data_IF_873534017185
#
_entry.id   IF_873534017185
#
_cell.length_a   1.000
_cell.length_b   1.000
_cell.length_c   1.000
_cell.angle_alpha   90.00
_cell.angle_beta   90.00
_cell.angle_gamma   90.00
#
_symmetry.space_group_name_H-M   'P 1'
#
loop_
_entity.id
_entity.type
_entity.pdbx_description
1 polymer ?
#
# COMPACT_ATOMS: atom_id res chain seq x y z
N UNK A 1 -82.04 130.35 -151.63
CA UNK A 1 -82.69 131.29 -151.32
C UNK A 1 -82.55 132.64 -151.86
N UNK A 2 -82.54 133.06 -152.76
CA UNK A 2 -84.20 133.59 -153.61
C UNK A 2 -84.26 134.50 -152.72
N UNK A 3 -84.64 135.99 -152.51
CA UNK A 3 -85.69 137.05 -153.03
C UNK A 3 -84.84 138.02 -153.51
N UNK A 4 -84.23 139.27 -154.84
CA UNK A 4 -86.08 139.54 -155.28
C UNK A 4 -86.02 141.34 -155.46
N UNK A 5 -85.74 141.72 -156.00
CA UNK A 5 -86.15 143.66 -156.71
C UNK A 5 -87.36 143.56 -156.25
N UNK A 6 -88.26 145.02 -156.45
CA UNK A 6 -87.84 145.85 -157.18
C UNK A 6 -88.89 147.26 -157.43
N UNK A 7 -87.41 148.40 -158.20
CA UNK A 7 -88.72 149.62 -158.84
C UNK A 7 -89.72 150.22 -158.60
N UNK A 8 -89.38 151.54 -158.85
CA UNK A 8 -89.80 152.49 -160.12
C UNK A 8 -90.85 153.72 -160.12
N UNK A 9 -90.51 154.93 -160.46
CA UNK A 9 -91.29 156.02 -161.28
C UNK A 9 -92.18 156.71 -160.63
N UNK A 10 -91.91 158.00 -161.11
CA UNK A 10 -92.43 158.79 -161.51
C UNK A 10 -93.96 160.00 -161.13
N UNK A 11 -93.80 160.99 -160.73
CA UNK A 11 -94.45 162.53 -161.34
C UNK A 11 -95.75 162.88 -161.64
N UNK A 12 -96.08 164.18 -160.71
CA UNK A 12 -97.14 164.73 -161.15
C UNK A 12 -97.58 165.97 -160.22
N UNK A 13 -97.74 167.23 -159.90
CA UNK A 13 -97.96 167.93 -161.20
C UNK A 13 -98.18 169.72 -160.90
N UNK A 14 -97.37 170.88 -161.91
CA UNK A 14 -98.32 171.79 -161.41
C UNK A 14 -98.39 172.92 -160.30
N UNK A 15 -98.44 174.42 -160.46
CA UNK A 15 -98.37 174.96 -161.64
C UNK A 15 -98.14 176.54 -160.94
N UNK A 16 -97.48 177.57 -161.39
CA UNK A 16 -98.63 179.11 -161.94
C UNK A 16 -97.25 180.07 -161.22
N UNK A 17 -96.32 181.50 -161.45
CA UNK A 17 -97.74 181.97 -162.72
C UNK A 17 -96.52 182.85 -163.74
N UNK A 18 -97.01 182.88 -164.81
CA UNK A 18 -96.60 184.04 -166.00
C UNK A 18 -96.63 185.46 -165.20
N UNK A 19 -96.95 186.47 -165.93
CA UNK A 19 -95.51 187.59 -166.66
C UNK A 19 -95.68 188.97 -166.14
N UNK A 20 -94.83 190.10 -166.65
CA UNK A 20 -94.56 190.89 -167.77
C UNK A 20 -93.49 191.85 -167.64
N UNK A 21 -93.33 192.77 -169.19
CA UNK A 21 -92.69 193.18 -169.44
C UNK A 21 -93.14 195.01 -168.98
N UNK A 22 -92.80 195.88 -169.93
CA UNK A 22 -91.43 196.50 -170.10
C UNK A 22 -91.25 197.80 -170.17
N UNK A 23 -90.09 198.63 -170.11
CA UNK A 23 -90.34 200.38 -170.18
C UNK A 23 -89.56 201.17 -169.58
N UNK A 24 -88.86 201.67 -169.01
CA UNK A 24 -87.65 202.23 -170.13
C UNK A 24 -86.22 202.26 -168.63
N UNK A 25 -85.10 201.94 -168.44
CA UNK A 25 -83.84 202.29 -168.21
C UNK A 25 -82.37 201.95 -169.23
N UNK A 26 -82.17 202.65 -169.49
CA UNK A 26 -80.76 203.30 -170.44
C UNK A 26 -79.80 202.07 -170.93
N UNK A 27 -78.93 201.63 -171.36
CA UNK A 27 -77.99 200.69 -171.90
C UNK A 27 -76.69 200.69 -171.49
N UNK A 28 -76.48 201.62 -170.38
CA UNK A 28 -75.31 201.63 -169.27
C UNK A 28 -75.84 200.84 -167.80
N UNK A 29 -76.65 200.77 -167.04
CA UNK A 29 -76.77 199.80 -166.14
C UNK A 29 -76.19 198.04 -166.47
N UNK A 30 -76.67 198.04 -168.05
CA UNK A 30 -76.60 196.42 -168.08
C UNK A 30 -75.08 195.89 -168.27
N UNK A 31 -73.93 196.93 -168.43
CA UNK A 31 -72.87 196.96 -168.39
C UNK A 31 -71.81 196.80 -166.70
N UNK A 32 -72.69 197.69 -166.10
CA UNK A 32 -71.95 197.76 -164.93
C UNK A 32 -72.48 196.24 -164.28
N UNK A 33 -73.60 195.71 -164.75
CA UNK A 33 -74.49 194.55 -163.87
C UNK A 33 -73.65 193.30 -164.16
N UNK A 34 -73.25 192.93 -165.34
CA UNK A 34 -72.39 192.36 -165.79
C UNK A 34 -70.75 192.13 -165.59
N UNK A 35 -70.22 193.58 -165.06
CA UNK A 35 -68.73 193.68 -164.35
C UNK A 35 -69.25 192.67 -163.04
N UNK A 36 -70.17 193.36 -162.22
CA UNK A 36 -70.56 193.08 -160.67
C UNK A 36 -70.68 191.74 -160.97
N UNK A 37 -71.43 191.31 -161.53
CA UNK A 37 -71.79 189.40 -161.72
C UNK A 37 -70.39 188.63 -161.92
N UNK A 38 -69.60 189.24 -162.83
CA UNK A 38 -67.95 188.84 -162.97
C UNK A 38 -66.94 188.91 -162.02
N UNK A 39 -67.01 189.67 -161.77
CA UNK A 39 -66.06 189.83 -159.92
C UNK A 39 -66.75 188.95 -158.91
N UNK A 40 -68.40 188.94 -158.77
CA UNK A 40 -68.67 187.79 -157.83
C UNK A 40 -67.92 186.43 -158.28
N UNK A 41 -68.83 186.56 -160.16
CA UNK A 41 -68.04 184.58 -160.43
C UNK A 41 -66.61 184.67 -159.55
N UNK A 42 -65.80 185.82 -160.14
CA UNK A 42 -64.19 185.53 -159.56
C UNK A 42 -64.11 185.32 -158.25
N UNK A 43 -64.94 185.91 -157.25
CA UNK A 43 -64.48 185.92 -155.66
C UNK A 43 -65.40 184.30 -155.60
N UNK A 44 -66.15 183.73 -155.91
CA UNK A 44 -66.48 182.51 -155.74
C UNK A 44 -65.69 181.60 -156.91
N UNK A 45 -64.54 181.50 -157.32
CA UNK A 45 -64.16 180.76 -158.69
C UNK A 45 -62.95 180.75 -157.35
N UNK A 46 -62.07 181.76 -157.14
CA UNK A 46 -61.33 182.33 -156.05
C UNK A 46 -61.30 181.13 -154.75
N UNK A 47 -63.40 181.59 -153.96
CA UNK A 47 -63.31 180.56 -153.16
C UNK A 47 -63.53 178.99 -153.48
N UNK A 48 -63.73 178.73 -154.26
CA UNK A 48 -64.19 177.22 -154.86
C UNK A 48 -62.73 176.49 -155.12
N UNK A 49 -61.68 177.25 -155.73
CA UNK A 49 -60.03 176.84 -156.01
C UNK A 49 -59.79 176.51 -154.12
N UNK A 50 -59.91 177.93 -153.19
CA UNK A 50 -59.37 177.53 -151.88
C UNK A 50 -60.45 176.61 -151.39
N UNK A 51 -61.16 176.27 -152.11
CA UNK A 51 -62.19 174.99 -151.02
C UNK A 51 -61.42 173.69 -151.51
N UNK A 52 -60.75 173.91 -153.05
CA UNK A 52 -60.34 172.36 -153.47
C UNK A 52 -59.15 172.57 -153.21
N UNK A 53 -57.88 173.25 -152.90
CA UNK A 53 -56.98 173.39 -152.17
C UNK A 53 -56.67 172.54 -150.18
N UNK A 54 -58.27 173.54 -149.70
CA UNK A 54 -58.50 173.15 -148.85
C UNK A 54 -58.96 171.66 -148.50
N UNK A 55 -59.90 171.18 -149.21
CA UNK A 55 -59.82 169.04 -149.53
C UNK A 55 -58.49 168.87 -149.66
N UNK A 56 -57.98 168.85 -150.67
CA UNK A 56 -56.73 168.58 -150.97
C UNK A 56 -55.56 168.10 -149.84
N UNK A 57 -55.73 169.52 -149.33
CA UNK A 57 -54.81 169.34 -148.03
C UNK A 57 -56.11 168.61 -146.78
N UNK A 58 -57.30 168.46 -146.85
CA UNK A 58 -57.98 168.09 -145.59
C UNK A 58 -57.59 166.02 -146.11
N UNK A 59 -57.67 165.99 -147.38
CA UNK A 59 -57.47 164.68 -148.01
C UNK A 59 -55.98 164.21 -147.64
N UNK A 60 -55.19 164.62 -147.56
CA UNK A 60 -53.78 164.52 -147.44
C UNK A 60 -53.35 163.95 -145.83
N UNK A 61 -53.84 165.21 -145.47
CA UNK A 61 -54.05 165.16 -143.77
C UNK A 61 -54.93 163.81 -142.88
N UNK A 62 -56.29 163.30 -144.01
CA UNK A 62 -56.86 162.19 -143.28
C UNK A 62 -55.71 160.85 -144.40
N UNK A 63 -55.22 160.73 -145.05
CA UNK A 63 -54.44 160.05 -145.53
C UNK A 63 -52.85 159.72 -144.53
N UNK A 64 -53.10 160.80 -143.80
CA UNK A 64 -51.56 160.89 -143.35
C UNK A 64 -51.87 160.00 -141.78
N UNK A 65 -53.16 161.04 -141.04
CA UNK A 65 -53.76 160.46 -139.96
C UNK A 65 -53.76 158.61 -139.96
N UNK A 66 -54.22 158.17 -141.31
CA UNK A 66 -54.41 156.85 -141.50
C UNK A 66 -53.36 156.11 -141.40
N UNK A 67 -52.17 156.46 -142.22
CA UNK A 67 -50.97 155.49 -142.53
C UNK A 67 -50.55 155.89 -140.70
N UNK A 68 -50.58 157.02 -140.50
CA UNK A 68 -50.03 157.31 -138.40
C UNK A 68 -50.57 156.27 -137.80
N UNK A 69 -52.07 156.06 -137.18
CA UNK A 69 -52.36 155.59 -136.91
C UNK A 69 -52.54 154.34 -137.52
N UNK A 70 -52.66 153.32 -138.98
CA UNK A 70 -52.16 151.96 -138.99
C UNK A 70 -50.59 151.51 -138.56
N UNK A 71 -49.65 152.97 -139.12
CA UNK A 71 -48.26 152.25 -138.12
C UNK A 71 -48.04 152.43 -136.83
N UNK A 72 -48.77 152.86 -135.78
CA UNK A 72 -48.84 153.05 -134.70
C UNK A 72 -49.79 151.92 -134.69
N UNK A 73 -50.60 150.85 -135.00
CA UNK A 73 -51.37 149.67 -134.45
C UNK A 73 -50.40 148.57 -134.54
N UNK A 74 -49.96 148.96 -135.99
CA UNK A 74 -48.50 147.68 -136.21
C UNK A 74 -47.65 147.36 -135.29
N UNK A 75 -47.09 148.95 -135.05
CA UNK A 75 -45.80 149.03 -133.77
C UNK A 75 -46.86 148.28 -132.06
N UNK A 76 -47.48 148.77 -132.06
CA UNK A 76 -48.11 148.11 -131.02
C UNK A 76 -48.57 146.76 -131.09
N UNK A 77 -49.09 146.31 -132.03
CA UNK A 77 -49.00 144.78 -132.44
C UNK A 77 -47.99 144.23 -132.33
N UNK A 78 -46.75 144.53 -132.93
CA UNK A 78 -45.33 144.16 -132.96
C UNK A 78 -44.85 143.88 -131.27
N UNK A 79 -44.74 145.20 -130.58
CA UNK A 79 -44.84 145.41 -129.33
C UNK A 79 -45.61 143.94 -128.22
N UNK A 80 -46.70 144.00 -128.50
CA UNK A 80 -47.49 142.83 -127.70
C UNK A 80 -47.10 141.61 -128.48
N UNK A 81 -46.93 141.38 -129.49
CA UNK A 81 -46.16 140.04 -129.99
C UNK A 81 -44.94 139.50 -129.49
N UNK A 82 -43.70 140.69 -129.23
CA UNK A 82 -42.85 140.27 -128.76
C UNK A 82 -42.84 140.19 -127.40
N UNK A 83 -43.73 140.72 -126.91
CA UNK A 83 -43.89 140.80 -125.04
C UNK A 83 -44.35 139.45 -125.03
N UNK A 84 -45.59 138.72 -125.80
CA UNK A 84 -45.79 137.80 -126.02
C UNK A 84 -44.82 136.03 -125.98
N UNK A 85 -44.35 136.96 -126.90
CA UNK A 85 -43.05 135.91 -127.61
C UNK A 85 -42.14 135.78 -125.99
N UNK A 86 -41.75 136.59 -125.16
CA UNK A 86 -40.97 136.62 -124.37
C UNK A 86 -41.67 135.92 -123.32
N UNK A 87 -43.03 136.49 -123.10
CA UNK A 87 -43.42 135.45 -122.12
C UNK A 87 -43.99 134.01 -122.05
N UNK A 88 -43.67 133.63 -123.36
CA UNK A 88 -43.70 132.08 -123.77
C UNK A 88 -42.85 131.62 -123.54
N UNK A 89 -41.37 132.32 -124.04
CA UNK A 89 -39.96 132.05 -123.59
C UNK A 89 -39.66 131.70 -122.17
N UNK A 90 -40.36 132.58 -121.19
CA UNK A 90 -39.91 132.55 -119.73
C UNK A 90 -40.69 131.13 -119.02
N UNK A 91 -41.75 130.69 -119.85
CA UNK A 91 -42.64 129.91 -119.76
C UNK A 91 -42.32 128.64 -119.70
N UNK A 92 -41.56 128.53 -121.34
CA UNK A 92 -41.03 126.97 -121.31
C UNK A 92 -39.83 126.68 -120.69
N UNK A 93 -38.67 127.94 -120.31
CA UNK A 93 -37.74 127.91 -119.56
C UNK A 93 -37.76 127.51 -118.08
N UNK A 94 -39.28 128.11 -117.82
CA UNK A 94 -39.66 127.97 -116.00
C UNK A 94 -40.25 126.25 -115.97
N UNK A 95 -40.57 126.08 -116.84
CA UNK A 95 -41.45 124.84 -116.77
C UNK A 95 -40.20 123.33 -117.31
N UNK A 96 -39.05 123.83 -118.08
CA UNK A 96 -37.98 123.24 -118.01
C UNK A 96 -36.92 123.01 -116.68
N UNK A 97 -36.76 124.15 -116.13
CA UNK A 97 -36.44 124.27 -114.89
C UNK A 97 -37.17 123.44 -113.76
N UNK A 98 -38.64 123.35 -113.51
CA UNK A 98 -39.48 122.75 -112.93
C UNK A 98 -39.27 121.85 -112.77
N UNK A 99 -39.33 120.79 -114.40
CA UNK A 99 -39.29 119.35 -114.68
C UNK A 99 -37.52 118.97 -113.95
N UNK A 100 -36.63 119.76 -114.48
CA UNK A 100 -35.52 119.40 -114.02
C UNK A 100 -35.30 119.51 -112.44
N UNK A 101 -35.88 119.93 -111.77
CA UNK A 101 -35.71 120.30 -110.17
C UNK A 101 -36.79 119.05 -109.45
N UNK A 102 -38.02 118.85 -110.34
CA UNK A 102 -38.69 117.77 -110.10
C UNK A 102 -37.67 115.92 -110.45
N UNK A 103 -36.81 116.11 -111.28
CA UNK A 103 -35.76 114.99 -111.78
C UNK A 103 -35.13 115.20 -110.09
N UNK A 104 -34.67 115.78 -110.09
CA UNK A 104 -33.50 115.94 -108.83
C UNK A 104 -33.80 115.69 -107.51
N UNK A 105 -35.03 116.34 -107.17
CA UNK A 105 -35.86 116.08 -105.86
C UNK A 105 -36.20 114.17 -106.34
N UNK A 106 -36.80 113.74 -106.99
CA UNK A 106 -36.85 112.20 -106.78
C UNK A 106 -35.56 111.40 -107.15
N UNK A 107 -34.68 111.94 -107.19
CA UNK A 107 -33.40 111.42 -107.10
C UNK A 107 -32.54 111.72 -106.00
N UNK A 108 -32.45 112.96 -105.40
CA UNK A 108 -32.31 112.82 -103.86
C UNK A 108 -33.43 111.83 -102.73
N UNK A 109 -34.61 112.09 -102.96
CA UNK A 109 -35.50 111.53 -102.63
C UNK A 109 -34.82 110.05 -102.64
N UNK A 110 -34.53 109.06 -103.90
CA UNK A 110 -34.12 107.62 -103.88
C UNK A 110 -33.01 107.40 -103.31
N UNK A 111 -31.98 108.15 -103.18
CA UNK A 111 -30.78 108.06 -102.59
C UNK A 111 -30.98 108.36 -101.22
N UNK A 112 -31.51 109.25 -100.64
CA UNK A 112 -32.39 108.80 -99.25
C UNK A 112 -33.27 107.70 -98.91
N UNK A 113 -34.06 107.52 -99.51
CA UNK A 113 -34.62 106.18 -98.98
C UNK A 113 -33.45 105.02 -98.86
N UNK A 114 -32.65 104.57 -100.04
CA UNK A 114 -31.60 104.11 -100.30
C UNK A 114 -30.66 104.09 -98.55
N UNK A 115 -30.70 105.13 -98.44
CA UNK A 115 -29.75 105.25 -97.55
C UNK A 115 -29.84 104.88 -96.30
N UNK A 116 -31.68 105.46 -95.77
CA UNK A 116 -32.37 104.65 -95.05
C UNK A 116 -32.55 103.93 -94.75
N UNK A 117 -32.77 102.74 -95.81
CA UNK A 117 -32.35 100.84 -95.79
C UNK A 117 -31.44 100.48 -95.06
N UNK A 118 -30.60 101.30 -95.84
CA UNK A 118 -29.18 100.94 -95.16
C UNK A 118 -28.85 100.88 -93.80
N UNK A 119 -29.23 102.45 -93.18
CA UNK A 119 -28.67 102.90 -92.00
C UNK A 119 -30.04 101.57 -91.13
N UNK A 120 -31.28 101.45 -91.05
CA UNK A 120 -31.42 100.68 -90.72
C UNK A 120 -30.97 99.27 -90.77
N UNK A 121 -30.50 99.08 -91.49
CA UNK A 121 -30.06 97.15 -91.63
C UNK A 121 -28.98 97.14 -90.66
N UNK A 122 -27.71 98.53 -90.78
CA UNK A 122 -26.39 98.36 -89.80
C UNK A 122 -27.01 99.17 -88.79
N UNK A 123 -27.81 99.76 -88.49
CA UNK A 123 -28.74 100.10 -86.91
C UNK A 123 -29.01 98.33 -86.24
N UNK A 124 -30.01 97.64 -87.15
CA UNK A 124 -30.05 96.38 -86.53
C UNK A 124 -28.85 95.23 -86.54
N UNK A 125 -28.28 95.48 -87.32
CA UNK A 125 -26.85 94.66 -87.35
C UNK A 125 -26.16 94.81 -85.52
N UNK A 126 -25.49 96.38 -85.51
CA UNK A 126 -25.07 96.20 -84.44
C UNK A 126 -25.95 96.32 -83.25
N UNK A 127 -27.05 96.15 -83.06
CA UNK A 127 -28.18 96.04 -82.06
C UNK A 127 -27.86 94.55 -82.05
N UNK A 128 -27.34 93.28 -82.86
CA UNK A 128 -27.62 92.41 -82.57
C UNK A 128 -25.76 91.84 -82.25
N UNK A 129 -24.97 92.52 -82.87
CA UNK A 129 -23.85 92.53 -82.07
C UNK A 129 -23.31 92.52 -80.71
N UNK A 130 -23.95 94.00 -80.36
CA UNK A 130 -24.22 94.10 -78.78
C UNK A 130 -24.85 93.13 -77.87
N UNK A 131 -25.78 92.70 -78.51
CA UNK A 131 -26.56 91.97 -77.49
C UNK A 131 -25.79 90.45 -77.59
N UNK A 132 -25.14 90.11 -78.82
CA UNK A 132 -24.16 88.64 -78.67
C UNK A 132 -22.22 89.13 -77.54
N UNK A 133 -21.72 90.06 -77.81
CA UNK A 133 -21.09 90.98 -76.88
C UNK A 133 -21.26 90.94 -74.96
N UNK A 134 -22.67 91.54 -74.84
CA UNK A 134 -23.48 90.84 -73.55
C UNK A 134 -23.80 89.41 -73.01
N UNK A 135 -23.86 88.33 -74.26
CA UNK A 135 -24.11 87.37 -73.99
C UNK A 135 -22.61 86.46 -73.49
N UNK A 136 -21.73 86.79 -74.40
CA UNK A 136 -19.97 86.63 -74.33
C UNK A 136 -19.65 87.27 -73.21
N UNK A 137 -19.74 88.11 -72.90
CA UNK A 137 -19.49 88.80 -71.52
C UNK A 137 -19.82 87.91 -70.39
N UNK A 138 -21.35 87.62 -70.44
CA UNK A 138 -22.07 86.94 -69.17
C UNK A 138 -20.96 85.49 -69.15
N UNK A 139 -21.39 85.10 -70.22
CA UNK A 139 -20.76 83.60 -70.53
C UNK A 139 -19.29 83.45 -70.24
N UNK A 140 -18.00 84.58 -70.39
CA UNK A 140 -16.69 85.17 -69.79
C UNK A 140 -16.98 85.03 -68.14
N UNK A 141 -17.43 86.07 -67.70
CA UNK A 141 -17.99 86.11 -66.28
C UNK A 141 -18.37 84.63 -65.20
N UNK A 142 -19.08 83.89 -65.72
CA UNK A 142 -19.48 82.57 -65.63
C UNK A 142 -18.54 81.44 -65.38
N UNK A 143 -17.84 81.53 -66.48
CA UNK A 143 -16.72 80.61 -66.62
C UNK A 143 -15.16 80.97 -65.56
N UNK A 144 -14.91 81.98 -65.30
CA UNK A 144 -13.92 83.01 -64.29
C UNK A 144 -14.87 82.61 -63.16
N UNK A 145 -15.75 83.05 -63.01
CA UNK A 145 -15.86 82.51 -61.39
C UNK A 145 -15.88 81.03 -61.07
N UNK A 146 -16.33 80.25 -61.86
CA UNK A 146 -16.19 78.70 -62.09
C UNK A 146 -14.28 78.64 -61.73
N UNK A 147 -13.67 78.56 -62.74
CA UNK A 147 -12.44 78.64 -62.47
C UNK A 147 -12.03 78.92 -61.31
N UNK A 148 -12.35 80.39 -60.88
CA UNK A 148 -11.88 80.97 -59.26
C UNK A 148 -12.31 79.67 -57.88
N UNK A 149 -12.96 79.09 -58.49
CA UNK A 149 -13.68 78.25 -57.64
C UNK A 149 -13.12 77.06 -57.51
N UNK A 150 -12.98 76.34 -58.37
CA UNK A 150 -11.94 75.16 -58.86
C UNK A 150 -10.43 75.32 -58.39
N UNK A 151 -9.81 76.52 -58.67
CA UNK A 151 -8.74 76.55 -57.81
C UNK A 151 -8.53 76.99 -56.40
N UNK A 152 -9.72 77.69 -55.86
CA UNK A 152 -9.79 77.26 -54.61
C UNK A 152 -9.88 76.20 -54.08
N UNK A 153 -11.00 75.03 -54.24
CA UNK A 153 -11.13 74.07 -54.33
C UNK A 153 -9.53 73.15 -54.67
N UNK A 154 -9.13 72.91 -55.35
CA UNK A 154 -7.62 72.55 -55.39
C UNK A 154 -6.61 72.87 -54.21
N UNK A 155 -6.36 74.29 -53.92
CA UNK A 155 -5.62 74.70 -53.17
C UNK A 155 -5.68 73.83 -51.94
N UNK A 156 -6.99 74.05 -51.05
CA UNK A 156 -7.87 73.03 -50.36
C UNK A 156 -7.73 71.52 -50.22
N UNK A 157 -7.85 71.01 -51.35
CA UNK A 157 -7.15 69.74 -51.48
C UNK A 157 -6.28 69.33 -51.59
N UNK A 158 -5.00 70.34 -51.95
CA UNK A 158 -3.89 70.11 -51.90
C UNK A 158 -3.02 70.16 -50.43
N UNK A 159 -3.69 71.11 -50.00
CA UNK A 159 -3.25 71.42 -48.27
C UNK A 159 -3.67 69.80 -47.54
N UNK A 160 -5.16 69.68 -47.77
CA UNK A 160 -5.22 68.19 -47.06
C UNK A 160 -5.00 66.95 -47.41
N UNK A 161 -4.15 67.00 -49.13
CA UNK A 161 -3.02 65.97 -49.14
C UNK A 161 -1.65 66.26 -48.69
N UNK A 162 -1.51 67.60 -48.60
CA UNK A 162 -0.30 67.76 -47.59
C UNK A 162 -0.06 67.13 -46.07
N UNK A 163 -1.72 67.47 -45.78
CA UNK A 163 -1.45 67.13 -43.67
C UNK A 163 -1.59 65.56 -43.80
N UNK A 164 -2.24 64.84 -44.97
CA UNK A 164 -2.92 63.33 -44.77
C UNK A 164 -1.41 62.39 -45.02
N UNK A 165 -0.35 63.28 -45.86
CA UNK A 165 0.83 62.47 -46.17
C UNK A 165 2.01 62.73 -44.66
N UNK A 166 1.82 64.30 -44.14
CA UNK A 166 2.37 64.12 -42.85
C UNK A 166 1.63 63.48 -41.89
N UNK A 167 0.89 62.96 -41.75
CA UNK A 167 -0.20 62.08 -40.34
C UNK A 167 0.35 60.55 -41.05
N UNK A 168 0.44 60.27 -42.54
CA UNK A 168 0.88 59.05 -42.93
C UNK A 168 2.43 58.70 -42.39
N UNK A 169 3.77 59.65 -42.77
CA UNK A 169 4.89 59.48 -42.21
C UNK A 169 5.27 59.67 -41.07
N UNK A 170 4.16 60.65 -40.33
CA UNK A 170 4.02 59.87 -38.81
C UNK A 170 4.11 58.65 -37.94
N UNK A 171 2.94 58.16 -38.62
CA UNK A 171 2.27 56.70 -38.53
C UNK A 171 2.76 55.65 -38.99
N UNK A 172 4.12 56.05 -39.74
CA UNK A 172 4.97 55.03 -40.18
C UNK A 172 6.30 55.06 -39.66
N UNK A 173 6.71 56.26 -38.89
CA UNK A 173 7.80 56.24 -38.55
C UNK A 173 7.41 55.81 -36.85
N UNK A 174 6.07 55.99 -36.16
CA UNK A 174 5.63 55.06 -34.79
C UNK A 174 5.34 53.95 -34.77
N UNK A 175 5.11 53.14 -35.87
CA UNK A 175 5.11 51.75 -36.61
C UNK A 175 6.50 51.28 -36.58
N UNK A 176 7.42 52.08 -37.43
CA UNK A 176 8.64 51.64 -37.34
C UNK A 176 9.36 51.57 -36.14
N UNK A 177 9.30 52.92 -35.16
CA UNK A 177 9.85 52.50 -33.35
C UNK A 177 8.99 51.36 -32.67
N UNK A 178 7.86 51.01 -32.72
CA UNK A 178 7.11 49.83 -31.96
C UNK A 178 7.70 48.30 -32.85
N UNK A 179 8.06 48.53 -33.99
CA UNK A 179 8.82 47.19 -34.98
C UNK A 179 9.76 46.76 -33.47
N UNK A 180 10.80 47.75 -33.95
CA UNK A 180 12.23 47.74 -33.26
C UNK A 180 11.91 46.87 -32.05
N UNK A 181 11.17 47.92 -31.13
CA UNK A 181 11.02 47.78 -29.27
C UNK A 181 10.33 46.46 -29.62
N UNK A 182 9.54 45.73 -29.89
CA UNK A 182 8.69 44.27 -30.27
C UNK A 182 9.97 43.68 -30.45
N UNK A 183 10.58 43.37 -31.77
CA UNK A 183 12.05 42.78 -31.86
C UNK A 183 12.88 42.57 -30.36
N UNK A 184 13.17 43.92 -29.68
CA UNK A 184 14.14 43.98 -28.91
C UNK A 184 13.70 42.93 -27.30
N UNK A 185 12.18 43.10 -26.98
CA UNK A 185 11.03 42.38 -25.91
C UNK A 185 11.32 41.00 -26.77
N UNK A 186 10.72 40.40 -27.53
CA UNK A 186 11.18 39.22 -28.27
C UNK A 186 12.34 38.16 -27.83
N UNK A 187 13.40 39.36 -28.05
CA UNK A 187 14.85 38.83 -27.74
C UNK A 187 14.96 38.62 -26.55
N UNK A 188 14.54 40.00 -25.17
CA UNK A 188 14.97 39.68 -24.15
C UNK A 188 14.17 38.51 -23.83
N UNK A 189 13.11 38.54 -23.82
CA UNK A 189 11.86 36.99 -24.11
C UNK A 189 12.75 35.99 -23.79
N UNK A 190 13.14 35.58 -25.00
CA UNK A 190 14.10 34.50 -25.58
C UNK A 190 15.21 33.99 -24.50
N UNK A 191 15.74 35.49 -24.33
CA UNK A 191 16.96 35.11 -23.13
C UNK A 191 16.62 35.08 -21.97
N UNK A 192 15.79 35.47 -21.32
CA UNK A 192 15.22 34.63 -20.06
C UNK A 192 14.62 33.48 -19.93
N UNK A 193 13.75 33.35 -20.95
CA UNK A 193 13.37 31.72 -21.32
C UNK A 193 14.53 30.40 -20.95
N UNK A 194 15.88 31.11 -21.69
CA UNK A 194 16.76 30.31 -21.98
C UNK A 194 17.01 30.14 -20.76
N UNK A 195 17.27 31.40 -19.83
CA UNK A 195 18.22 31.37 -18.35
C UNK A 195 17.13 30.07 -17.33
N UNK A 196 15.79 30.44 -17.67
CA UNK A 196 14.69 29.84 -16.93
C UNK A 196 14.90 28.55 -16.95
N UNK A 197 15.40 27.96 -17.82
CA UNK A 197 15.74 26.51 -18.82
C UNK A 197 16.94 26.31 -17.93
N UNK A 198 17.99 27.11 -18.24
CA UNK A 198 19.15 26.57 -17.42
C UNK A 198 19.47 26.62 -16.40
N UNK A 199 18.29 27.44 -14.93
CA UNK A 199 18.34 27.17 -14.24
C UNK A 199 17.59 26.15 -13.27
N UNK A 200 16.60 25.41 -14.14
CA UNK A 200 15.75 24.51 -13.89
C UNK A 200 16.58 23.18 -14.01
N UNK A 201 17.04 23.16 -15.25
CA UNK A 201 17.86 21.88 -15.56
C UNK A 201 19.16 21.47 -14.00
N UNK A 202 19.86 23.41 -13.84
CA UNK A 202 20.65 22.97 -12.62
C UNK A 202 20.01 23.14 -11.47
N UNK A 203 18.71 23.41 -11.07
CA UNK A 203 17.89 22.32 -10.05
C UNK A 203 17.39 21.27 -9.89
N UNK A 204 17.22 20.37 -11.11
CA UNK A 204 16.82 19.08 -11.21
C UNK A 204 18.04 18.29 -11.12
N UNK A 205 19.14 18.98 -11.55
CA UNK A 205 20.82 18.21 -11.18
C UNK A 205 20.91 18.02 -9.65
N UNK A 206 20.71 19.19 -8.80
CA UNK A 206 20.56 19.25 -7.46
C UNK A 206 20.10 18.51 -6.96
N UNK A 207 18.86 18.44 -6.77
CA UNK A 207 17.89 17.63 -6.54
C UNK A 207 18.74 15.92 -7.11
N UNK A 208 18.62 15.56 -7.96
CA UNK A 208 19.48 13.79 -8.31
C UNK A 208 20.35 13.56 -7.41
N UNK A 209 21.69 14.89 -7.23
CA UNK A 209 23.09 14.42 -6.25
C UNK A 209 22.16 14.56 -4.99
N UNK A 210 21.82 15.37 -4.65
CA UNK A 210 20.81 15.29 -2.95
C UNK A 210 20.33 13.70 -2.96
N UNK A 211 19.56 13.42 -3.74
CA UNK A 211 18.82 12.25 -3.84
C UNK A 211 19.73 11.02 -3.63
N UNK A 212 20.86 11.47 -4.85
CA UNK A 212 21.94 10.17 -4.14
C UNK A 212 23.00 10.25 -2.83
N UNK A 213 23.07 11.59 -2.60
CA UNK A 213 23.62 11.49 -0.98
C UNK A 213 22.62 10.55 0.06
N UNK A 214 21.68 11.35 -0.04
CA UNK A 214 20.73 10.58 0.58
C UNK A 214 21.11 8.69 0.72
N UNK A 215 20.91 8.57 -0.81
CA UNK A 215 20.62 6.90 -1.06
C UNK A 215 21.67 6.42 -0.35
N UNK A 216 23.27 6.87 -0.35
CA UNK A 216 24.63 6.93 -0.34
C UNK A 216 24.57 6.48 1.44
N UNK A 217 23.91 7.70 2.29
CA UNK A 217 23.73 7.95 3.15
C UNK A 217 22.52 6.78 4.10
N UNK A 218 21.82 6.39 3.45
CA UNK A 218 20.85 5.54 3.80
C UNK A 218 21.49 3.60 3.87
N UNK A 219 22.26 4.07 2.09
CA UNK A 219 23.25 2.65 2.38
C UNK A 219 24.08 2.53 3.28
N UNK A 220 24.95 3.13 3.72
CA UNK A 220 26.20 2.89 4.37
C UNK A 220 25.52 3.30 6.33
N UNK A 221 24.03 3.33 6.26
CA UNK A 221 23.63 3.50 7.64
C UNK A 221 22.63 1.47 7.99
N UNK A 222 22.28 1.16 6.47
CA UNK A 222 21.76 0.06 6.50
C UNK A 222 22.90 -0.92 6.63
N UNK A 223 24.35 -0.87 6.00
CA UNK A 223 25.29 -1.82 5.83
C UNK A 223 25.60 -1.83 7.45
N UNK A 224 26.15 -0.86 7.87
CA UNK A 224 26.17 -0.54 9.48
C UNK A 224 25.26 -1.57 10.18
N UNK A 225 24.30 -1.37 10.03
CA UNK A 225 23.04 -1.61 10.87
C UNK A 225 23.18 -3.62 10.87
N UNK A 226 23.22 -4.05 9.79
CA UNK A 226 23.40 -5.91 8.96
C UNK A 226 24.74 -6.10 9.17
N UNK A 227 25.75 -5.29 9.49
CA UNK A 227 27.25 -5.69 9.94
C UNK A 227 26.91 -6.04 11.59
N UNK A 228 25.97 -4.95 12.36
CA UNK A 228 25.86 -5.24 13.73
C UNK A 228 24.60 -6.39 14.06
N UNK A 229 23.73 -6.94 13.73
CA UNK A 229 23.05 -7.53 13.44
C UNK A 229 23.72 -8.53 13.06
N UNK A 230 24.99 -9.19 12.00
CA UNK A 230 25.69 -10.12 11.94
C UNK A 230 26.29 -10.49 12.76
N UNK A 231 26.63 -9.50 13.53
CA UNK A 231 28.04 -9.56 14.84
C UNK A 231 27.17 -9.85 16.19
N UNK A 232 26.14 -10.08 16.12
CA UNK A 232 25.11 -10.12 17.09
C UNK A 232 24.69 -11.63 17.04
N UNK A 233 24.45 -11.94 15.72
CA UNK A 233 23.85 -13.24 15.24
C UNK A 233 25.00 -13.86 15.04
N UNK A 234 26.60 -13.88 15.05
CA UNK A 234 27.09 -14.72 15.24
C UNK A 234 27.74 -15.14 16.86
N UNK A 235 27.55 -13.48 17.69
CA UNK A 235 27.56 -14.23 19.06
C UNK A 235 26.57 -14.71 19.86
N UNK A 236 25.40 -14.56 19.49
CA UNK A 236 24.54 -15.85 19.76
C UNK A 236 24.15 -17.60 19.50
N UNK A 237 25.16 -17.35 17.86
CA UNK A 237 24.90 -18.78 17.56
C UNK A 237 26.44 -19.44 18.23
N UNK A 238 27.47 -18.31 18.40
CA UNK A 238 28.45 -19.25 19.51
C UNK A 238 28.14 -19.53 20.80
N UNK A 239 27.28 -18.36 21.52
CA UNK A 239 26.86 -18.58 22.96
C UNK A 239 26.41 -20.11 22.78
N UNK A 240 25.47 -20.25 21.86
CA UNK A 240 24.29 -21.15 21.70
C UNK A 240 24.59 -23.05 21.33
N UNK A 241 26.08 -22.74 20.65
CA UNK A 241 26.77 -23.54 20.06
C UNK A 241 27.91 -24.40 21.25
N UNK A 242 28.36 -23.25 22.05
CA UNK A 242 29.00 -23.56 23.41
C UNK A 242 28.34 -23.91 24.79
N UNK A 243 26.76 -23.63 24.54
CA UNK A 243 26.22 -23.94 25.86
C UNK A 243 25.56 -25.26 25.53
N UNK A 244 25.28 -25.60 24.01
CA UNK A 244 25.27 -27.20 23.79
C UNK A 244 26.28 -27.96 23.91
N UNK A 245 27.78 -27.14 23.66
CA UNK A 245 29.02 -28.54 23.63
C UNK A 245 29.26 -28.73 25.22
N UNK A 246 28.95 -27.46 26.10
CA UNK A 246 28.78 -27.45 27.83
C UNK A 246 27.85 -28.95 28.15
N UNK A 247 26.58 -28.77 27.25
CA UNK A 247 25.43 -29.77 27.57
C UNK A 247 26.07 -31.35 27.44
N UNK A 248 26.49 -30.95 26.28
CA UNK A 248 27.19 -32.30 25.79
C UNK A 248 28.00 -32.91 26.56
N UNK A 249 29.45 -32.15 26.71
CA UNK A 249 30.27 -32.75 27.72
C UNK A 249 29.93 -32.92 29.19
N UNK A 250 28.80 -32.66 29.93
CA UNK A 250 27.96 -32.63 30.87
C UNK A 250 27.65 -33.88 30.84
N UNK A 251 26.92 -34.72 30.31
CA UNK A 251 26.22 -35.42 29.56
C UNK A 251 27.31 -36.80 29.51
N UNK A 252 28.33 -36.38 28.40
CA UNK A 252 29.43 -37.39 28.45
C UNK A 252 29.98 -37.64 29.86
N UNK A 253 30.17 -36.83 30.30
CA UNK A 253 30.58 -36.94 32.00
C UNK A 253 30.21 -37.41 32.65
N UNK A 254 28.76 -37.45 32.88
CA UNK A 254 27.49 -38.13 33.84
C UNK A 254 27.49 -39.67 33.28
N UNK A 255 27.79 -40.20 31.85
CA UNK A 255 27.86 -40.98 31.07
C UNK A 255 28.93 -41.80 31.52
N UNK A 256 29.81 -41.24 31.65
CA UNK A 256 31.38 -41.69 31.87
C UNK A 256 31.14 -42.23 33.66
N UNK A 257 30.65 -40.95 34.84
CA UNK A 257 30.34 -41.38 35.88
C UNK A 257 29.52 -42.73 36.15
N UNK A 258 28.57 -42.84 35.56
CA UNK A 258 27.40 -43.97 35.69
C UNK A 258 28.05 -44.83 34.99
N UNK A 259 29.04 -44.97 34.26
CA UNK A 259 29.65 -45.83 33.71
C UNK A 259 31.09 -46.71 34.81
N UNK A 260 31.45 -45.82 35.05
CA UNK A 260 32.72 -46.28 36.09
C UNK A 260 31.66 -46.29 37.23
N UNK A 261 30.94 -46.34 38.05
CA UNK A 261 29.88 -46.40 39.16
C UNK A 261 29.47 -48.28 39.24
N UNK A 262 29.05 -48.16 37.28
CA UNK A 262 28.76 -49.46 37.08
C UNK A 262 29.79 -50.68 36.98
N UNK A 263 31.08 -50.11 36.44
CA UNK A 263 32.52 -51.15 36.36
C UNK A 263 32.41 -51.09 37.88
N UNK A 264 32.91 -50.20 38.99
CA UNK A 264 33.11 -50.42 39.47
C UNK A 264 32.44 -51.23 41.14
N UNK A 265 30.77 -51.24 40.68
CA UNK A 265 30.04 -51.84 41.33
C UNK A 265 30.32 -53.52 40.64
N UNK A 266 30.75 -53.79 39.30
CA UNK A 266 30.37 -54.73 38.69
C UNK A 266 32.31 -56.08 39.51
N UNK A 267 33.11 -54.95 39.44
CA UNK A 267 34.08 -55.11 40.23
C UNK A 267 34.01 -55.88 41.81
N UNK A 268 33.38 -54.98 42.56
CA UNK A 268 32.72 -55.98 43.74
C UNK A 268 32.12 -56.90 44.05
N UNK A 269 31.03 -56.87 42.81
CA UNK A 269 30.75 -58.21 42.92
C UNK A 269 31.05 -59.12 42.08
N UNK A 270 32.80 -59.08 41.44
CA UNK A 270 33.50 -60.17 40.93
C UNK A 270 34.51 -60.09 42.21
N UNK A 271 34.89 -59.27 42.99
CA UNK A 271 35.67 -59.75 43.74
C UNK A 271 35.04 -60.48 45.24
N UNK A 272 33.69 -60.14 45.22
CA UNK A 272 32.77 -61.13 46.22
C UNK A 272 32.68 -62.11 45.89
N UNK A 273 32.59 -62.46 44.54
CA UNK A 273 32.26 -63.53 44.19
C UNK A 273 33.46 -64.67 44.54
N UNK A 274 34.91 -63.95 43.97
CA UNK A 274 36.48 -64.61 44.69
C UNK A 274 36.52 -64.65 45.63
N UNK A 275 35.95 -64.12 46.74
CA UNK A 275 36.40 -64.40 48.34
C UNK A 275 35.35 -65.15 48.85
N UNK A 276 33.83 -65.74 48.06
CA UNK A 276 33.24 -66.48 48.34
C UNK A 276 33.66 -67.80 47.88
N UNK A 277 34.31 -67.77 46.27
CA UNK A 277 34.91 -68.75 46.14
C UNK A 277 36.42 -69.47 46.64
N UNK A 278 37.08 -68.47 46.77
CA UNK A 278 38.43 -69.14 47.96
C UNK A 278 37.88 -69.57 49.73
N UNK A 279 36.81 -68.70 50.03
CA UNK A 279 36.20 -69.50 51.11
C UNK A 279 35.67 -70.96 50.78
N UNK A 280 35.05 -71.35 49.86
CA UNK A 280 34.30 -72.31 49.20
C UNK A 280 35.63 -73.60 49.23
N UNK A 281 36.92 -73.22 48.50
CA UNK A 281 38.20 -74.03 47.95
C UNK A 281 38.68 -74.00 49.30
N UNK A 282 38.74 -72.88 50.59
CA UNK A 282 39.17 -73.43 52.16
C UNK A 282 38.25 -74.16 52.76
N UNK A 283 37.17 -74.37 52.32
CA UNK A 283 36.30 -75.17 53.35
C UNK A 283 36.76 -76.74 52.38
N UNK A 284 36.73 -76.59 51.48
CA UNK A 284 37.22 -78.12 50.84
C UNK A 284 38.48 -78.67 50.69
N UNK A 285 39.38 -78.05 51.30
CA UNK A 285 40.51 -78.03 51.60
C UNK A 285 40.77 -78.86 52.96
N UNK A 286 39.69 -77.78 53.81
CA UNK A 286 39.74 -78.36 55.31
C UNK A 286 38.71 -79.65 55.51
N UNK A 287 37.11 -80.17 54.51
CA UNK A 287 37.12 -81.22 54.23
C UNK A 287 37.76 -82.28 54.00
N UNK A 288 38.94 -81.90 52.94
CA UNK A 288 39.74 -82.67 52.59
C UNK A 288 40.76 -83.02 53.98
N UNK A 289 41.09 -82.56 54.93
CA UNK A 289 42.20 -82.61 56.21
C UNK A 289 40.86 -83.20 56.77
N UNK A 290 39.94 -83.12 57.42
CA UNK A 290 38.90 -84.04 58.55
C UNK A 290 39.00 -85.34 57.64
N UNK A 291 38.84 -85.65 56.19
CA UNK A 291 38.95 -87.15 55.63
C UNK A 291 40.29 -87.59 55.44
N UNK A 292 41.14 -87.26 55.76
CA UNK A 292 42.61 -87.85 55.90
C UNK A 292 42.54 -88.13 57.52
N UNK A 293 42.10 -87.33 58.51
CA UNK A 293 42.48 -87.79 59.79
C UNK A 293 41.30 -88.37 60.14
N UNK A 294 40.26 -89.16 59.50
CA UNK A 294 39.56 -89.93 59.41
C UNK A 294 39.80 -91.06 58.94
N UNK A 295 40.34 -91.13 57.81
CA UNK A 295 41.34 -92.39 56.98
C UNK A 295 42.13 -92.80 57.89
N UNK A 296 43.32 -92.18 58.72
CA UNK A 296 44.16 -92.54 59.53
C UNK A 296 43.55 -92.74 60.90
N UNK A 297 42.50 -92.23 61.60
CA UNK A 297 41.54 -93.15 62.73
C UNK A 297 41.01 -94.27 62.23
N UNK A 298 40.42 -94.68 60.83
CA UNK A 298 39.98 -95.95 60.32
C UNK A 298 41.29 -96.69 60.45
N UNK A 299 42.32 -96.46 60.21
CA UNK A 299 43.55 -97.74 60.05
C UNK A 299 44.06 -97.50 61.44
N UNK A 300 43.92 -97.10 62.58
CA UNK A 300 44.26 -96.85 63.50
C UNK A 300 43.39 -97.72 64.59
N UNK A 301 41.68 -97.95 64.15
CA UNK A 301 40.89 -98.59 64.75
C UNK A 301 40.68 -100.11 64.11
N UNK A 302 41.18 -100.22 62.64
CA UNK A 302 41.41 -101.36 61.85
C UNK A 302 42.62 -102.14 62.31
N UNK A 303 43.72 -102.10 62.97
CA UNK A 303 44.93 -102.93 63.69
C UNK A 303 43.96 -102.93 65.23
N UNK A 304 43.31 -102.33 65.90
CA UNK A 304 42.81 -103.05 67.19
C UNK A 304 41.95 -103.89 66.84
N UNK A 305 41.89 -104.12 65.80
CA UNK A 305 39.90 -104.90 65.57
C UNK A 305 40.76 -106.02 65.07
N UNK A 306 41.89 -106.06 64.41
CA UNK A 306 42.89 -107.45 63.76
C UNK A 306 43.71 -108.29 65.28
N UNK A 307 44.08 -107.36 65.98
CA UNK A 307 44.68 -107.74 67.07
C UNK A 307 43.52 -108.47 68.23
N UNK A 308 42.52 -107.80 68.40
CA UNK A 308 40.97 -108.63 69.62
C UNK A 308 40.72 -109.97 69.07
N UNK A 309 40.84 -110.16 67.11
CA UNK A 309 39.86 -110.77 66.14
C UNK A 309 40.53 -112.00 66.69
N UNK A 310 42.42 -111.62 66.49
CA UNK A 310 43.36 -112.85 66.95
C UNK A 310 42.86 -113.26 68.19
N UNK A 311 42.76 -112.76 69.11
CA UNK A 311 42.41 -113.16 70.89
C UNK A 311 41.03 -113.90 70.64
N UNK A 312 40.09 -113.72 70.42
CA UNK A 312 38.91 -114.42 69.92
C UNK A 312 39.22 -115.86 69.09
N UNK A 313 39.67 -116.08 68.17
CA UNK A 313 40.09 -116.74 67.88
C UNK A 313 40.59 -117.91 68.45
N UNK A 314 41.86 -117.77 69.42
CA UNK A 314 42.26 -118.77 70.06
C UNK A 314 41.25 -119.01 71.79
N UNK A 315 40.22 -118.16 72.14
CA UNK A 315 39.42 -118.33 72.48
C UNK A 315 38.71 -119.31 72.38
N UNK A 316 38.36 -119.21 70.90
CA UNK A 316 36.94 -120.34 70.46
C UNK A 316 37.22 -122.04 70.07
N UNK A 317 38.65 -121.79 69.68
CA UNK A 317 39.23 -123.09 69.58
C UNK A 317 39.25 -124.26 71.04
N UNK A 318 39.52 -123.19 72.39
CA UNK A 318 39.63 -124.54 73.26
C UNK A 318 38.31 -124.27 73.93
N UNK A 319 37.15 -123.53 73.63
CA UNK A 319 35.70 -124.10 73.85
C UNK A 319 35.74 -124.79 73.21
N UNK A 320 35.57 -125.23 71.75
CA UNK A 320 35.41 -126.24 70.48
C UNK A 320 36.15 -127.57 71.03
N UNK A 321 37.24 -127.76 71.98
CA UNK A 321 37.36 -129.04 72.28
C UNK A 321 36.95 -129.39 73.51
N UNK A 322 36.33 -128.80 74.28
CA UNK A 322 35.72 -128.97 75.58
C UNK A 322 34.31 -129.06 75.19
N UNK A 323 33.86 -128.67 74.50
CA UNK A 323 32.59 -129.06 73.83
C UNK A 323 32.11 -130.22 73.12
N UNK A 324 33.08 -130.68 72.44
CA UNK A 324 33.25 -131.93 71.91
C UNK A 324 33.36 -133.15 73.29
N UNK A 325 34.48 -132.88 74.11
CA UNK A 325 34.11 -134.01 75.10
C UNK A 325 33.01 -134.11 76.04
N UNK A 326 32.23 -132.68 76.03
CA UNK A 326 30.74 -133.18 76.87
C UNK A 326 29.59 -133.69 75.81
N UNK A 327 30.04 -133.71 74.51
CA UNK A 327 29.18 -134.50 73.70
C UNK A 327 29.47 -135.83 73.99
N UNK A 328 30.55 -136.15 73.46
CA UNK A 328 31.03 -137.73 73.71
C UNK A 328 30.36 -138.21 74.76
N UNK A 329 29.95 -137.70 76.04
CA UNK A 329 30.40 -138.39 77.39
C UNK A 329 28.66 -138.39 77.31
N UNK A 330 27.97 -137.05 76.86
CA UNK A 330 26.45 -136.99 76.28
C UNK A 330 25.75 -138.18 75.97
N UNK A 331 26.61 -138.77 74.71
CA UNK A 331 26.18 -139.94 74.01
C UNK A 331 25.91 -140.84 74.79
N UNK A 332 27.00 -141.35 75.68
CA UNK A 332 27.23 -142.82 76.37
C UNK A 332 26.40 -142.80 77.07
N UNK A 333 26.25 -141.98 78.21
CA UNK A 333 25.00 -141.96 79.50
C UNK A 333 23.81 -141.96 78.77
N UNK A 334 22.85 -141.62 77.45
CA UNK A 334 22.31 -141.84 77.08
C UNK A 334 21.97 -143.29 76.79
N UNK A 335 22.92 -144.02 76.60
CA UNK A 335 22.71 -145.48 75.80
C UNK A 335 23.08 -146.62 77.29
N UNK A 336 23.56 -145.93 78.69
CA UNK A 336 23.51 -146.46 79.85
C UNK A 336 22.15 -146.71 80.25
N UNK A 337 21.65 -144.97 80.52
CA UNK A 337 19.84 -144.96 81.36
C UNK A 337 19.17 -146.44 80.53
N UNK A 338 19.23 -146.79 79.44
CA UNK A 338 18.32 -147.45 79.21
C UNK A 338 19.05 -148.75 79.34
N UNK A 339 19.54 -149.14 79.66
CA UNK A 339 20.48 -150.53 80.28
C UNK A 339 20.17 -151.05 81.82
N UNK A 340 20.11 -149.49 82.60
CA UNK A 340 20.42 -149.94 84.21
C UNK A 340 18.91 -149.71 84.76
N UNK A 341 17.55 -149.25 84.25
CA UNK A 341 16.38 -149.37 84.09
C UNK A 341 16.24 -150.87 84.64
N UNK A 342 16.70 -151.98 84.10
CA UNK A 342 16.15 -153.12 84.10
C UNK A 342 16.77 -154.23 85.36
N UNK A 343 17.69 -153.67 85.66
CA UNK A 343 18.50 -154.74 86.60
C UNK A 343 18.41 -154.24 88.40
N UNK A 344 18.15 -152.51 88.89
CA UNK A 344 18.00 -152.17 90.12
C UNK A 344 16.92 -151.80 90.71
N UNK A 345 15.68 -152.48 90.17
CA UNK A 345 14.34 -152.93 90.73
C UNK A 345 14.58 -153.80 91.88
N UNK A 346 15.74 -154.54 92.16
CA UNK A 346 15.51 -155.70 92.69
C UNK A 346 16.51 -155.97 94.02
N UNK A 347 17.20 -155.18 94.46
CA UNK A 347 18.15 -155.74 96.24
C UNK A 347 18.05 -153.72 96.68
N UNK A 348 16.96 -153.54 97.45
CA UNK A 348 17.56 -154.23 98.84
C UNK A 348 17.59 -152.59 99.65
N UNK A 349 17.35 -152.64 100.47
CA UNK A 349 15.70 -153.36 101.60
C UNK A 349 17.51 -154.08 102.47
N UNK A 350 18.18 -152.98 103.40
CA UNK A 350 19.02 -152.94 104.76
C UNK A 350 19.81 -152.35 105.32
N UNK A 351 18.92 -151.45 106.13
CA UNK A 351 20.37 -150.99 107.06
C UNK A 351 19.51 -149.52 107.75
N UNK A 352 19.60 -148.85 109.39
CA UNK A 352 18.47 -148.32 110.19
C UNK A 352 19.30 -147.96 111.27
N UNK A 353 18.73 -146.91 112.05
CA UNK A 353 18.91 -146.36 113.32
C UNK A 353 18.81 -146.26 114.40
N UNK A 354 19.41 -145.86 115.58
CA UNK A 354 19.01 -145.96 117.56
C UNK A 354 19.21 -144.71 118.32
N UNK A 355 18.49 -144.39 119.08
CA UNK A 355 17.95 -143.45 120.47
C UNK A 355 19.29 -143.54 121.81
N UNK A 356 19.36 -142.74 122.59
CA UNK A 356 19.96 -141.94 123.55
C UNK A 356 18.96 -141.59 124.85
N UNK A 357 19.67 -141.81 126.15
CA UNK A 357 18.61 -141.34 127.01
C UNK A 357 19.60 -140.22 128.18
N UNK A 358 19.00 -139.31 128.78
CA UNK A 358 19.56 -137.99 128.75
C UNK A 358 19.15 -137.54 130.25
N UNK A 359 18.48 -138.51 130.83
CA UNK A 359 17.84 -138.83 132.42
C UNK A 359 18.59 -137.93 133.25
N UNK A 360 18.56 -136.92 134.61
CA UNK A 360 19.05 -136.13 135.40
C UNK A 360 20.37 -135.53 134.64
N UNK A 361 20.89 -135.40 133.59
CA UNK A 361 21.92 -134.74 132.87
C UNK A 361 21.87 -132.89 133.72
N UNK A 362 22.49 -132.15 133.73
CA UNK A 362 22.71 -131.12 133.82
C UNK A 362 23.63 -130.40 132.72
N UNK A 363 22.71 -129.28 132.52
CA UNK A 363 23.62 -128.27 131.58
C UNK A 363 23.90 -126.97 132.19
N UNK A 364 25.20 -127.33 133.00
CA UNK A 364 25.77 -125.49 133.69
C UNK A 364 26.35 -124.36 132.69
N UNK A 365 26.54 -123.64 133.48
CA UNK A 365 26.85 -122.01 132.86
C UNK A 365 27.37 -121.65 133.80
N UNK A 366 28.73 -120.89 133.88
CA UNK A 366 29.77 -119.63 134.48
C UNK A 366 30.36 -118.97 133.35
N UNK A 367 29.61 -117.05 134.33
CA UNK A 367 29.93 -116.09 133.57
C UNK A 367 31.42 -115.53 134.57
N UNK A 368 32.33 -115.13 134.06
CA UNK A 368 33.52 -114.46 134.60
C UNK A 368 33.52 -115.64 136.47
N UNK A 369 33.62 -114.77 137.73
CA UNK A 369 33.64 -115.40 138.77
C UNK A 369 32.44 -115.24 139.66
N UNK A 370 31.23 -114.60 138.63
CA UNK A 370 29.92 -115.04 139.26
C UNK A 370 29.34 -116.27 139.90
N UNK A 371 28.04 -115.83 140.32
CA UNK A 371 27.32 -118.10 140.61
C UNK A 371 26.67 -118.39 138.97
N UNK A 372 27.16 -119.67 139.55
CA UNK A 372 26.73 -120.96 138.21
C UNK A 372 25.46 -120.64 138.35
N UNK A 373 24.89 -120.89 136.50
CA UNK A 373 23.91 -121.18 136.52
C UNK A 373 23.34 -123.09 135.89
N UNK A 374 22.36 -123.70 136.39
CA UNK A 374 22.26 -124.75 136.50
C UNK A 374 20.75 -124.80 135.81
N UNK A 375 20.86 -125.97 134.09
CA UNK A 375 19.62 -126.01 134.00
C UNK A 375 19.84 -128.02 134.30
N UNK A 376 18.33 -128.25 134.74
CA UNK A 376 18.94 -129.94 134.69
C UNK A 376 17.30 -130.86 133.63
N UNK A 377 17.95 -131.78 133.43
CA UNK A 377 16.95 -132.38 132.39
C UNK A 377 16.28 -133.14 133.07
N UNK A 378 14.86 -133.36 132.88
CA UNK A 378 13.95 -134.38 133.72
C UNK A 378 14.56 -135.81 133.65
N UNK A 379 14.58 -136.52 134.60
CA UNK A 379 14.95 -138.11 135.01
C UNK A 379 14.81 -139.23 133.81
N UNK A 380 13.20 -138.85 133.13
CA UNK A 380 13.12 -139.80 131.66
C UNK A 380 13.10 -138.84 130.46
N UNK A 381 14.34 -138.39 130.38
CA UNK A 381 14.85 -137.52 128.91
C UNK A 381 15.35 -138.30 128.10
N UNK A 382 14.68 -138.93 127.44
CA UNK A 382 15.76 -139.52 125.74
C UNK A 382 15.55 -138.56 124.58
N UNK A 383 16.63 -138.57 123.87
CA UNK A 383 16.94 -137.90 122.71
C UNK A 383 16.61 -138.83 121.49
N UNK A 384 15.98 -138.77 120.74
CA UNK A 384 15.75 -140.11 119.75
C UNK A 384 16.96 -139.74 118.46
N UNK A 385 17.09 -140.97 117.28
CA UNK A 385 18.06 -140.66 116.21
C UNK A 385 17.76 -140.04 115.47
N UNK A 386 18.63 -139.05 115.38
CA UNK A 386 18.46 -137.49 114.13
C UNK A 386 17.80 -136.72 115.30
N UNK A 387 17.42 -136.75 116.83
CA UNK A 387 16.53 -135.30 117.00
C UNK A 387 17.40 -134.71 117.87
N UNK A 388 17.16 -133.41 117.80
CA UNK A 388 17.91 -132.36 118.66
C UNK A 388 17.03 -131.75 119.62
N UNK A 389 18.19 -130.97 120.46
CA UNK A 389 16.64 -130.71 121.86
C UNK A 389 17.66 -129.22 121.87
N UNK A 390 16.82 -128.08 122.27
CA UNK A 390 17.28 -126.95 122.36
C UNK A 390 16.54 -126.17 124.03
N UNK A 391 17.43 -125.59 124.72
CA UNK A 391 17.29 -125.30 125.76
C UNK A 391 17.43 -123.63 126.25
N UNK A 392 16.01 -123.17 126.21
CA UNK A 392 15.89 -121.45 125.74
C UNK A 392 15.67 -120.72 127.26
N UNK A 393 15.74 -119.64 127.45
CA UNK A 393 15.34 -118.94 128.29
C UNK A 393 14.35 -117.76 128.41
N UNK A 394 13.75 -117.71 129.34
CA UNK A 394 12.33 -116.93 129.19
C UNK A 394 12.48 -115.53 128.01
N UNK A 395 13.20 -115.17 128.95
CA UNK A 395 13.64 -113.69 127.45
C UNK A 395 13.67 -113.92 126.11
N UNK A 396 13.81 -114.90 125.74
CA UNK A 396 14.26 -115.13 124.09
C UNK A 396 12.62 -114.87 123.36
N UNK A 397 11.60 -115.22 123.93
CA UNK A 397 10.04 -115.11 123.19
C UNK A 397 9.67 -116.57 122.29
N UNK A 398 10.50 -117.33 122.80
CA UNK A 398 9.74 -118.63 122.54
C UNK A 398 9.20 -119.72 123.45
N UNK A 399 8.09 -120.43 122.89
CA UNK A 399 7.29 -120.93 123.23
C UNK A 399 7.32 -122.48 124.23
N UNK A 400 7.45 -122.73 125.38
CA UNK A 400 7.76 -124.51 126.20
C UNK A 400 7.11 -125.40 125.29
N UNK A 401 7.99 -125.85 124.20
CA UNK A 401 7.31 -127.13 123.95
C UNK A 401 8.60 -128.71 124.31
N UNK A 402 8.62 -129.59 125.15
CA UNK A 402 8.91 -130.93 125.49
C UNK A 402 8.76 -131.75 124.59
N UNK A 403 9.60 -132.65 124.03
CA UNK A 403 10.96 -132.50 124.17
C UNK A 403 12.02 -131.50 123.41
N UNK A 404 11.47 -131.26 122.04
CA UNK A 404 12.40 -130.09 121.19
C UNK A 404 13.18 -128.86 122.15
N UNK A 405 11.88 -128.59 122.53
CA UNK A 405 12.47 -126.90 123.23
C UNK A 405 11.96 -126.72 124.34
N UNK A 406 12.85 -126.72 125.44
CA UNK A 406 12.62 -126.97 126.61
C UNK A 406 12.89 -125.49 127.16
N UNK A 407 11.87 -124.52 127.64
CA UNK A 407 11.90 -123.14 128.12
C UNK A 407 12.23 -123.60 129.29
N UNK A 408 13.71 -122.64 130.02
CA UNK A 408 13.53 -122.15 131.58
C UNK A 408 13.25 -121.38 132.12
N UNK A 409 11.61 -121.25 132.17
CA UNK A 409 11.28 -120.30 132.58
C UNK A 409 11.23 -118.99 133.82
N UNK A 410 12.12 -119.96 134.86
CA UNK A 410 12.94 -118.98 136.09
C UNK A 410 14.05 -118.30 135.72
N UNK A 411 14.33 -117.69 134.30
CA UNK A 411 15.26 -117.60 133.97
C UNK A 411 15.36 -116.54 132.90
N UNK A 412 15.61 -115.01 133.12
CA UNK A 412 15.23 -114.12 131.34
C UNK A 412 16.30 -114.36 130.96
N UNK A 413 17.69 -114.94 131.18
CA UNK A 413 18.96 -114.47 129.72
C UNK A 413 19.68 -115.91 130.45
N UNK A 414 20.46 -116.62 129.39
CA UNK A 414 21.94 -116.95 129.77
C UNK A 414 22.86 -115.71 130.12
N UNK A 415 22.51 -114.93 130.19
CA UNK A 415 23.72 -114.04 130.66
C UNK A 415 24.88 -114.12 129.70
N UNK A 416 25.48 -112.64 129.98
CA UNK A 416 26.63 -112.44 128.78
C UNK A 416 27.72 -111.54 129.80
N UNK A 417 28.77 -111.82 129.60
CA UNK A 417 29.91 -111.62 130.06
C UNK A 417 31.36 -111.92 129.60
N UNK A 418 32.57 -111.28 129.79
CA UNK A 418 34.20 -111.42 129.13
C UNK A 418 34.58 -113.10 129.25
N UNK A 419 33.84 -113.60 130.13
CA UNK A 419 34.79 -115.29 129.74
C UNK A 419 33.04 -116.14 130.39
N UNK A 420 32.46 -116.45 129.52
CA UNK A 420 31.63 -117.68 129.42
C UNK A 420 32.25 -119.39 129.80
N UNK A 421 31.41 -120.20 130.53
CA UNK A 421 31.60 -121.55 130.35
C UNK A 421 30.62 -122.09 130.70
N UNK A 422 30.51 -122.73 129.46
CA UNK A 422 29.47 -124.04 129.26
C UNK A 422 29.56 -125.77 129.53
N UNK A 423 28.88 -126.37 130.08
CA UNK A 423 29.43 -127.73 130.39
C UNK A 423 28.14 -128.62 130.60
N UNK A 424 27.72 -129.43 129.95
CA UNK A 424 27.24 -131.03 129.88
C UNK A 424 27.73 -132.22 130.94
N UNK A 425 27.00 -132.11 132.18
CA UNK A 425 27.31 -133.32 132.68
C UNK A 425 26.25 -134.40 132.97
N UNK A 426 26.50 -135.84 132.70
CA UNK A 426 25.84 -136.71 133.15
C UNK A 426 25.14 -136.55 134.38
N UNK A 427 24.51 -138.03 134.79
CA UNK A 427 24.26 -138.11 135.97
C UNK A 427 25.24 -138.68 136.79
N UNK A 428 26.13 -139.13 136.48
CA UNK A 428 27.38 -139.45 137.72
C UNK A 428 28.26 -138.33 138.08
N UNK A 429 28.33 -137.15 137.12
CA UNK A 429 28.91 -136.03 137.65
C UNK A 429 30.02 -135.52 136.43
N UNK A 430 30.10 -136.46 135.19
CA UNK A 430 31.06 -136.90 134.36
C UNK A 430 30.91 -135.49 133.28
N UNK A 431 31.60 -135.24 132.62
CA UNK A 431 31.61 -133.90 131.95
C UNK A 431 31.80 -134.39 130.40
N UNK A 432 30.55 -134.62 129.58
CA UNK A 432 30.34 -135.01 128.65
C UNK A 432 30.69 -134.38 127.59
N UNK A 433 30.18 -132.78 127.45
CA UNK A 433 30.42 -131.73 126.57
C UNK A 433 31.16 -130.52 127.42
N UNK A 434 32.22 -129.63 126.63
CA UNK A 434 32.73 -128.49 127.33
C UNK A 434 32.77 -127.79 126.08
N UNK A 435 32.22 -126.12 126.10
CA UNK A 435 32.77 -124.91 125.83
C UNK A 435 32.94 -123.69 126.63
N UNK A 436 34.00 -122.81 126.29
CA UNK A 436 34.42 -121.79 126.99
C UNK A 436 34.31 -120.56 125.78
N UNK A 437 34.15 -119.42 126.51
CA UNK A 437 34.26 -118.29 125.31
C UNK A 437 35.05 -117.40 126.33
N UNK A 438 36.11 -116.23 125.55
CA UNK A 438 36.33 -115.40 126.17
C UNK A 438 36.93 -114.20 125.50
N UNK A 439 36.31 -112.94 125.97
CA UNK A 439 36.48 -111.79 125.20
C UNK A 439 37.50 -110.93 126.02
N UNK A 440 38.67 -110.44 125.09
CA UNK A 440 40.03 -109.81 125.95
C UNK A 440 39.84 -108.45 124.78
N UNK A 441 39.90 -107.04 126.18
CA UNK A 441 40.10 -105.72 126.19
C UNK A 441 41.29 -105.39 126.31
N UNK A 442 42.24 -105.24 125.94
CA UNK A 442 43.68 -104.37 126.46
C UNK A 442 43.68 -103.08 125.67
N UNK A 443 43.95 -102.17 126.62
CA UNK A 443 43.91 -100.84 126.52
C UNK A 443 45.45 -100.07 126.40
N UNK A 444 45.87 -99.04 125.55
CA UNK A 444 46.78 -98.15 125.14
C UNK A 444 48.39 -98.44 125.74
N UNK A 445 49.05 -98.28 124.68
CA UNK A 445 50.01 -97.50 124.51
C UNK A 445 50.56 -97.05 123.11
N UNK A 446 51.30 -95.56 122.52
CA UNK A 446 51.04 -94.92 121.65
C UNK A 446 51.94 -96.03 120.31
N UNK A 447 50.87 -95.19 119.11
CA UNK A 447 52.31 -95.35 118.20
C UNK A 447 51.58 -95.86 116.78
N UNK A 448 50.90 -94.76 115.63
CA UNK A 448 51.44 -95.38 114.57
C UNK A 448 50.45 -95.87 113.31
N UNK A 449 50.23 -95.51 112.43
CA UNK A 449 49.89 -95.72 110.80
C UNK A 449 48.32 -96.81 110.03
N UNK A 450 48.27 -96.09 109.58
CA UNK A 450 47.74 -96.12 108.35
C UNK A 450 46.63 -97.15 107.48
N UNK A 451 46.24 -96.33 106.46
CA UNK A 451 45.51 -97.12 105.31
C UNK A 451 43.80 -97.28 105.12
N UNK A 452 42.86 -96.50 104.57
CA UNK A 452 43.25 -96.31 103.43
C UNK A 452 41.62 -96.15 102.79
N UNK A 453 41.43 -94.60 102.16
CA UNK A 453 40.99 -93.88 100.87
C UNK A 453 40.20 -94.23 99.90
N UNK A 454 39.48 -93.78 99.25
CA UNK A 454 38.96 -93.42 98.22
C UNK A 454 37.82 -92.52 98.03
N UNK A 455 37.74 -91.22 97.84
CA UNK A 455 37.04 -89.90 97.48
C UNK A 455 36.60 -89.97 96.10
N UNK A 456 35.11 -89.60 95.88
CA UNK A 456 34.95 -88.26 95.90
C UNK A 456 35.80 -87.24 94.71
N UNK A 457 34.64 -85.80 94.35
CA UNK A 457 33.24 -85.80 94.18
C UNK A 457 33.56 -83.76 93.30
N UNK A 458 32.18 -83.45 93.04
CA UNK A 458 32.10 -82.14 92.75
C UNK A 458 32.18 -81.49 91.20
N UNK A 459 30.92 -80.79 90.77
CA UNK A 459 30.27 -79.65 91.54
C UNK A 459 30.94 -78.25 91.63
N UNK A 460 30.67 -77.06 90.99
CA UNK A 460 30.31 -76.08 91.15
C UNK A 460 29.87 -75.18 90.31
N UNK A 461 28.99 -74.03 90.67
CA UNK A 461 28.61 -72.96 89.82
C UNK A 461 30.10 -71.83 89.96
N UNK A 462 29.56 -70.93 88.86
CA UNK A 462 29.60 -69.30 89.71
C UNK A 462 29.81 -68.32 88.47
N UNK A 463 28.40 -67.05 88.89
CA UNK A 463 28.96 -65.76 88.41
C UNK A 463 29.61 -64.58 88.39
N UNK A 464 29.84 -63.57 87.69
CA UNK A 464 30.10 -62.01 88.30
C UNK A 464 31.94 -61.74 87.93
N UNK A 465 31.32 -61.22 86.96
CA UNK A 465 30.95 -59.47 86.58
C UNK A 465 31.94 -59.04 85.53
#
# INVERSE_FOLDING_TARGET
MATATPSREKSRASAAQTPLSPARISRLQEKEELSALNDRLAVYIDRVRSLELENDRLLVKVSEKEEVTTREVSGIKSLYEAELADARRVLDETARERAKLQINLGKANSELEEITRNYKKKDGDLALAQARIKELEAQYNKKEAALNTALSENKSLSAELADLKAQLAKAEDAHGVAKKQLEAETLMRVDLENRCQSLAEELEFRKTMFEEEVRETRHRREKRMVEVDSGIQQDYEFKLAQALQDLRRQHEEQVQIYKDELQQTFRAKLDNAKVSSDLNDKAVLTAREELQEAHMRIEGLSYQLSALQKQASAAEERIRELEDMLSSDRDKYRRQLDAKEREMAELRESSKPHDQSLGSWRLKRQIADGEEITYKFSPKFVLKAGQTVTVWSAGAGVSHGPPSDLLWKSQSSWGTGEKILTLLVNSSGEEVAKRTVTKSVIEMENGDDEEGDFGDEDLFHQQVR
#
